data_IF_192411273438
#
_entry.id   IF_192411273438
#
_cell.length_a   1.000
_cell.length_b   1.000
_cell.length_c   1.000
_cell.angle_alpha   90.00
_cell.angle_beta   90.00
_cell.angle_gamma   90.00
#
_symmetry.space_group_name_H-M   'P 1'
#
loop_
_entity.id
_entity.type
_entity.pdbx_description
1 polymer ?
#
# COMPACT_ATOMS: atom_id res chain seq x y z
N UNK A 1 8.20 15.46 12.41
CA UNK A 1 7.22 15.26 11.39
C UNK A 1 5.82 14.61 12.39
N UNK A 2 4.71 15.25 11.95
CA UNK A 2 3.82 15.18 12.52
C UNK A 2 2.98 13.96 12.61
N UNK A 3 2.97 13.19 13.62
CA UNK A 3 1.90 11.72 13.71
C UNK A 3 0.75 11.88 13.90
N UNK A 4 -0.33 11.43 12.59
CA UNK A 4 -1.62 11.25 12.97
C UNK A 4 -2.36 9.64 13.38
N UNK A 5 -2.83 9.35 13.97
CA UNK A 5 -3.91 8.38 14.33
C UNK A 5 -4.69 8.40 14.09
N UNK A 6 -5.52 7.46 13.36
CA UNK A 6 -6.84 6.83 12.91
C UNK A 6 -7.33 5.14 12.84
N UNK A 7 -8.50 5.60 13.81
CA UNK A 7 -8.92 4.09 14.04
C UNK A 7 -10.34 4.02 13.63
N UNK A 8 -10.44 2.46 13.30
CA UNK A 8 -11.95 2.38 12.69
C UNK A 8 -11.97 0.74 13.33
N UNK A 9 -13.35 0.48 13.28
CA UNK A 9 -14.08 -1.28 13.93
C UNK A 9 -14.31 -1.60 12.43
N UNK A 10 -14.46 -2.38 11.96
CA UNK A 10 -14.44 -3.43 10.70
C UNK A 10 -15.22 -4.69 11.59
N UNK A 11 -16.20 -4.90 10.89
CA UNK A 11 -16.95 -6.02 11.29
C UNK A 11 -16.61 -7.34 10.23
N UNK A 12 -15.49 -7.86 10.22
CA UNK A 12 -15.29 -8.68 9.49
C UNK A 12 -14.10 -9.46 10.31
N UNK A 13 -14.06 -10.96 10.27
CA UNK A 13 -12.31 -11.56 9.92
C UNK A 13 -11.25 -11.01 9.83
N UNK A 14 -10.11 -11.22 10.90
CA UNK A 14 -9.07 -10.56 10.62
C UNK A 14 -8.28 -10.93 9.29
N UNK A 15 -8.50 -12.31 8.73
CA UNK A 15 -7.79 -12.47 7.72
C UNK A 15 -8.03 -11.62 6.34
N UNK A 16 -9.47 -11.66 6.52
CA UNK A 16 -9.91 -10.56 5.36
C UNK A 16 -9.59 -9.34 5.54
N UNK A 17 -9.45 -8.45 6.77
CA UNK A 17 -8.68 -7.45 6.33
C UNK A 17 -7.92 -7.69 6.24
N UNK A 18 -7.26 -8.37 6.35
CA UNK A 18 -5.57 -8.20 5.98
C UNK A 18 -5.15 -8.65 4.44
N UNK A 19 -6.16 -9.85 4.16
CA UNK A 19 -5.75 -10.21 2.90
C UNK A 19 -6.28 -8.91 1.75
N UNK A 20 -7.34 -8.08 1.81
CA UNK A 20 -7.88 -6.28 1.41
C UNK A 20 -6.68 -5.66 1.71
N UNK A 21 -5.54 -5.71 2.83
CA UNK A 21 -4.00 -4.52 2.49
C UNK A 21 -2.87 -5.51 1.96
N UNK A 22 -3.06 -6.69 1.40
CA UNK A 22 -1.72 -7.20 1.29
C UNK A 22 -1.92 -7.84 -0.58
N UNK A 23 -3.04 -8.09 -1.19
CA UNK A 23 -3.69 -9.67 -2.18
C UNK A 23 -3.58 -7.93 -2.98
N UNK A 24 -2.67 -7.90 -3.93
CA UNK A 24 -2.76 -6.90 -5.33
C UNK A 24 -4.53 -6.65 -5.85
N UNK A 25 -5.05 -7.60 -6.43
CA UNK A 25 -6.78 -7.54 -6.39
C UNK A 25 -7.36 -6.81 -5.52
N UNK A 26 -7.02 -6.98 -4.50
CA UNK A 26 -7.86 -6.41 -3.57
C UNK A 26 -7.56 -4.88 -3.47
N UNK A 27 -6.31 -5.07 -2.91
CA UNK A 27 -5.46 -3.48 -2.95
C UNK A 27 -6.03 -2.38 -4.15
N UNK A 28 -6.51 -2.72 -5.28
CA UNK A 28 -6.60 -2.51 -6.39
C UNK A 28 -8.26 -1.53 -6.39
N UNK A 29 -8.98 -2.56 -5.51
CA UNK A 29 -10.35 -1.97 -5.49
C UNK A 29 -10.51 -0.91 -4.61
N UNK A 30 -9.73 -0.63 -3.49
CA UNK A 30 -9.73 0.72 -2.43
C UNK A 30 -8.29 1.95 -2.56
N UNK A 31 -7.05 1.07 -3.80
CA UNK A 31 -6.42 2.35 -3.32
C UNK A 31 -6.57 2.74 -5.10
N UNK A 32 -7.69 3.39 -5.46
CA UNK A 32 -7.62 3.86 -6.72
C UNK A 32 -7.47 3.53 -7.97
N UNK A 33 -7.52 1.87 -8.39
CA UNK A 33 -6.73 1.57 -9.27
C UNK A 33 -5.64 1.20 -9.47
N UNK A 34 -4.41 1.17 -8.72
CA UNK A 34 -3.26 1.30 -8.05
C UNK A 34 -2.68 -0.13 -8.33
N UNK A 35 -1.80 -0.79 -9.35
CA UNK A 35 -1.44 -1.85 -8.96
C UNK A 35 0.09 -2.18 -7.98
N UNK A 36 -0.47 -2.43 -6.68
CA UNK A 36 0.61 -2.63 -6.16
C UNK A 36 1.42 -3.99 -6.19
N UNK A 37 2.76 -3.45 -6.52
CA UNK A 37 4.39 -4.01 -6.67
C UNK A 37 5.15 -4.32 -5.17
N UNK A 38 5.10 -5.93 -4.56
CA UNK A 38 5.61 -5.84 -3.96
C UNK A 38 5.83 -7.18 -3.32
N UNK A 39 7.22 -7.60 -2.96
CA UNK A 39 7.19 -9.05 -2.33
C UNK A 39 6.86 -9.54 -0.24
N UNK A 40 6.35 -8.18 -0.40
CA UNK A 40 6.63 -8.31 1.27
C UNK A 40 7.47 -8.18 2.19
N UNK A 41 8.88 -8.61 1.65
CA UNK A 41 9.74 -8.66 2.65
C UNK A 41 10.53 -7.79 3.14
N UNK A 42 10.98 -7.65 4.37
CA UNK A 42 11.54 -6.23 5.13
C UNK A 42 12.39 -5.92 4.28
N UNK A 43 12.74 -4.56 4.09
CA UNK A 43 14.20 -3.71 3.49
C UNK A 43 13.58 -4.37 1.86
N UNK A 44 12.55 -4.58 1.62
CA UNK A 44 12.15 -4.99 -0.40
C UNK A 44 11.07 -3.61 -0.64
N UNK A 45 11.35 -3.16 -1.72
CA UNK A 45 10.63 -1.95 -2.49
C UNK A 45 9.09 -2.45 -2.30
N UNK A 46 8.40 -1.29 -2.27
CA UNK A 46 7.11 -1.59 -2.50
C UNK A 46 6.37 -0.39 -3.38
N UNK A 47 5.79 -0.40 -4.28
CA UNK A 47 5.30 0.16 -5.11
C UNK A 47 3.68 0.62 -5.93
N UNK A 48 3.23 1.84 -5.53
CA UNK A 48 1.71 1.65 -6.17
C UNK A 48 2.09 2.29 -7.51
N UNK A 49 1.56 2.26 -8.34
CA UNK A 49 1.60 2.27 -9.76
C UNK A 49 0.02 2.58 -10.60
N UNK A 50 -0.49 3.78 -11.22
CA UNK A 50 -1.58 4.19 -11.74
C UNK A 50 -1.30 4.22 -12.90
N UNK A 51 -1.75 4.21 -13.89
CA UNK A 51 -2.17 4.64 -14.80
C UNK A 51 -3.59 5.69 -15.17
N UNK A 52 -2.95 7.17 -15.79
CA UNK A 52 -3.91 7.83 -15.93
C UNK A 52 -3.08 9.27 -17.05
N UNK A 53 -4.32 8.75 -18.40
CA UNK A 53 -3.95 9.88 -19.45
C UNK A 53 -2.65 9.58 -20.28
N UNK A 54 -1.96 8.35 -20.39
CA UNK A 54 -1.07 8.12 -20.72
C UNK A 54 0.41 8.49 -19.81
N UNK A 55 0.05 8.79 -19.07
CA UNK A 55 0.81 9.02 -17.83
C UNK A 55 1.02 7.64 -16.85
N UNK A 56 2.27 7.48 -16.11
CA UNK A 56 2.59 6.41 -15.24
C UNK A 56 2.54 7.20 -13.55
N UNK A 57 1.43 7.66 -12.96
CA UNK A 57 1.69 7.41 -11.69
C UNK A 57 2.36 6.67 -10.75
N UNK A 58 3.40 7.14 -9.68
CA UNK A 58 3.89 5.91 -9.09
C UNK A 58 4.03 6.86 -7.42
N UNK A 59 4.13 5.77 -6.85
CA UNK A 59 4.17 6.17 -4.91
C UNK A 59 5.01 4.77 -4.57
N UNK A 60 6.34 5.29 -4.33
CA UNK A 60 7.30 4.23 -4.16
C UNK A 60 7.84 4.24 -2.43
N UNK A 61 8.44 2.96 -1.75
CA UNK A 61 8.74 3.28 -0.84
C UNK A 61 9.42 1.46 -0.35
N UNK A 62 10.01 1.38 1.04
CA UNK A 62 10.52 0.33 1.54
C UNK A 62 9.13 -0.54 2.77
N UNK A 63 9.40 -1.54 2.56
CA UNK A 63 8.93 -2.38 3.26
C UNK A 63 9.80 -2.53 4.96
N UNK A 64 8.73 -2.10 5.99
CA UNK A 64 9.91 -1.84 7.18
C UNK A 64 9.33 -3.07 7.95
N UNK A 65 8.35 -3.54 8.25
CA UNK A 65 7.65 -4.49 9.00
C UNK A 65 6.65 -5.08 8.39
N UNK A 66 6.47 -6.45 8.33
CA UNK A 66 5.38 -7.47 7.62
C UNK A 66 5.57 -8.51 8.91
N UNK A 67 4.03 -8.25 9.74
CA UNK A 67 3.48 -10.09 10.71
C UNK A 67 2.17 -10.24 9.99
N UNK A 68 2.23 -11.30 9.81
CA UNK A 68 0.56 -11.81 9.53
C UNK A 68 -0.39 -11.45 10.38
N UNK A 69 -1.47 -10.62 9.77
CA UNK A 69 -2.66 -10.53 10.33
C UNK A 69 -2.17 -9.54 11.71
N UNK A 70 -1.49 -9.02 11.92
CA UNK A 70 -0.76 -7.68 13.19
C UNK A 70 -0.14 -6.73 12.29
N UNK A 71 0.64 -7.03 11.63
CA UNK A 71 1.56 -5.46 11.37
C UNK A 71 1.82 -4.97 9.98
N UNK A 72 1.79 -4.36 9.56
CA UNK A 72 2.35 -3.61 8.39
C UNK A 72 2.37 -2.24 8.24
N UNK A 73 4.14 -1.88 7.70
CA UNK A 73 4.81 -1.16 8.23
C UNK A 73 5.65 -0.85 6.74
N UNK A 74 5.42 0.66 5.88
CA UNK A 74 5.75 0.89 5.24
C UNK A 74 6.58 2.39 4.91
N UNK A 75 7.12 2.48 4.43
CA UNK A 75 7.19 4.49 3.69
C UNK A 75 6.51 4.41 2.52
N UNK A 76 6.62 5.86 2.28
CA UNK A 76 5.75 6.53 0.84
C UNK A 76 6.24 7.71 0.69
N UNK A 77 6.99 7.71 -0.34
CA UNK A 77 7.52 8.89 -1.18
C UNK A 77 6.85 8.84 -2.44
N UNK A 78 6.26 9.99 -2.96
CA UNK A 78 5.38 10.48 -4.13
C UNK A 78 6.29 11.97 -4.81
N UNK A 79 7.19 11.00 -5.64
CA UNK A 79 7.56 12.04 -6.98
C UNK A 79 6.46 12.61 -7.72
N UNK A 80 6.37 13.77 -7.69
CA UNK A 80 5.35 14.55 -9.10
C UNK A 80 6.93 14.41 -10.03
N UNK A 81 6.27 13.91 -11.24
CA UNK A 81 7.51 13.73 -12.21
C UNK A 81 6.59 14.87 -12.87
N UNK A 82 7.10 16.36 -12.74
CA UNK A 82 6.49 17.53 -13.22
C UNK A 82 7.46 17.24 -14.25
N UNK A 83 7.48 17.12 -15.70
CA UNK A 83 7.78 17.51 -17.11
C UNK A 83 7.67 19.08 -16.61
#
# INVERSE_FOLDING_TARGET
MSKNISKISINAPANKVWDSLVKPELVKQWQYGSNLLTDWKVGSDIRFQSEWEDQVYEQWGKVLAFSPHALIQYTLSSDHVLD
#
